data_IF_446137251686
#
_entry.id   IF_446137251686
#
_cell.length_a   1.000
_cell.length_b   1.000
_cell.length_c   1.000
_cell.angle_alpha   90.00
_cell.angle_beta   90.00
_cell.angle_gamma   90.00
#
_symmetry.space_group_name_H-M   'P 1'
#
loop_
_entity.id
_entity.type
_entity.pdbx_description
1 polymer ?
#
# COMPACT_ATOMS: atom_id res chain seq x y z
N UNK A 1 60.35 -52.64 6.37
CA UNK A 1 60.70 -51.07 6.52
C UNK A 1 59.58 -50.49 5.00
N UNK A 2 58.68 -49.47 5.76
CA UNK A 2 58.47 -48.51 4.98
C UNK A 2 57.36 -49.02 3.34
N UNK A 3 55.93 -48.84 3.77
CA UNK A 3 54.62 -48.17 3.33
C UNK A 3 54.82 -47.43 2.22
N UNK A 4 53.75 -47.78 0.95
CA UNK A 4 52.67 -46.78 0.06
C UNK A 4 53.66 -46.64 -1.05
N UNK A 5 51.98 -46.27 -2.13
CA UNK A 5 50.67 -46.36 -2.29
C UNK A 5 50.52 -46.47 -3.46
N UNK A 6 49.05 -47.07 -3.36
CA UNK A 6 48.03 -47.30 -4.79
C UNK A 6 47.62 -45.25 -4.59
N UNK A 7 47.22 -44.91 -6.12
CA UNK A 7 46.53 -44.43 -6.33
C UNK A 7 46.26 -43.69 -8.04
N UNK A 8 45.60 -44.49 -8.84
CA UNK A 8 44.75 -43.67 -10.08
C UNK A 8 44.05 -42.78 -9.67
N UNK A 9 44.79 -41.21 -10.31
CA UNK A 9 43.59 -40.00 -10.38
C UNK A 9 42.55 -40.19 -10.99
N UNK A 10 41.52 -40.29 -9.87
CA UNK A 10 39.91 -40.10 -10.53
C UNK A 10 39.66 -38.90 -10.50
N UNK A 11 39.50 -38.12 -11.51
CA UNK A 11 39.37 -36.81 -11.16
C UNK A 11 37.12 -36.80 -11.07
N UNK A 12 37.23 -36.49 -10.08
CA UNK A 12 35.41 -36.36 -9.73
C UNK A 12 35.35 -35.24 -10.14
N UNK A 13 34.63 -34.71 -11.32
CA UNK A 13 33.80 -33.86 -11.37
C UNK A 13 32.95 -33.50 -10.80
N UNK A 14 32.74 -32.49 -9.42
CA UNK A 14 31.38 -32.67 -8.97
C UNK A 14 30.68 -31.31 -9.43
N UNK A 15 29.67 -31.54 -10.35
CA UNK A 15 29.10 -30.70 -10.77
C UNK A 15 28.35 -30.47 -9.68
N UNK A 16 28.07 -29.26 -8.91
CA UNK A 16 26.73 -28.54 -8.74
C UNK A 16 26.31 -28.17 -9.12
N UNK A 17 24.86 -28.74 -9.53
CA UNK A 17 23.89 -28.07 -9.97
C UNK A 17 23.74 -27.28 -9.36
N UNK A 18 23.77 -26.13 -9.15
CA UNK A 18 22.78 -24.37 -8.72
C UNK A 18 21.56 -25.07 -9.66
N UNK A 19 20.79 -25.39 -8.33
CA UNK A 19 19.32 -25.40 -8.79
C UNK A 19 18.62 -24.11 -8.33
N UNK A 20 18.74 -22.92 -9.50
CA UNK A 20 18.84 -21.34 -10.00
C UNK A 20 17.08 -22.08 -9.50
N UNK A 21 16.76 -21.85 -8.12
CA UNK A 21 14.97 -22.19 -7.71
C UNK A 21 14.32 -21.10 -8.47
N UNK A 22 13.54 -21.16 -8.97
CA UNK A 22 12.57 -20.06 -9.64
C UNK A 22 11.26 -19.62 -8.34
N UNK A 23 12.34 -18.45 -7.86
CA UNK A 23 11.74 -17.80 -6.62
C UNK A 23 10.48 -17.06 -7.67
N UNK A 24 9.41 -17.08 -6.94
CA UNK A 24 8.67 -16.68 -7.75
C UNK A 24 8.25 -15.23 -7.90
N UNK A 25 8.00 -14.72 -8.72
CA UNK A 25 8.13 -13.21 -9.48
C UNK A 25 6.78 -12.53 -8.97
N UNK A 26 6.89 -12.34 -7.17
CA UNK A 26 5.17 -11.74 -7.13
C UNK A 26 5.12 -10.25 -7.93
N UNK A 27 4.59 -10.22 -8.72
CA UNK A 27 4.56 -8.97 -9.96
C UNK A 27 3.93 -7.38 -8.65
N UNK A 28 4.59 -6.75 -9.12
CA UNK A 28 4.16 -5.49 -8.23
C UNK A 28 3.16 -4.85 -8.79
N UNK A 29 1.68 -4.67 -8.12
CA UNK A 29 0.75 -3.61 -8.97
C UNK A 29 0.88 -2.50 -7.97
N UNK A 30 0.69 -1.20 -8.98
CA UNK A 30 0.79 -0.03 -8.68
C UNK A 30 -0.84 0.56 -9.27
N UNK A 31 -1.56 1.57 -8.62
CA UNK A 31 -2.55 2.38 -9.07
C UNK A 31 -2.63 3.77 -8.13
N UNK A 32 -2.85 4.75 -9.44
CA UNK A 32 -2.77 6.21 -9.04
C UNK A 32 -4.12 6.25 -8.44
N UNK A 33 -4.64 7.43 -7.84
CA UNK A 33 -5.53 7.64 -7.46
C UNK A 33 -5.87 8.64 -6.52
N UNK A 34 -7.28 9.45 -7.20
CA UNK A 34 -7.69 11.09 -7.11
C UNK A 34 -8.08 10.87 -5.66
N UNK A 35 -8.00 11.37 -5.08
CA UNK A 35 -8.93 12.05 -3.36
C UNK A 35 -9.33 13.35 -4.14
N UNK A 36 -10.58 12.89 -3.76
CA UNK A 36 -11.54 14.49 -4.38
C UNK A 36 -12.66 14.23 -2.70
N UNK A 37 -13.24 15.61 -2.70
CA UNK A 37 -14.84 15.78 -1.70
C UNK A 37 -15.73 14.82 -2.39
N UNK A 38 -15.94 15.26 -3.80
CA UNK A 38 -17.28 14.28 -4.75
C UNK A 38 -17.26 13.46 -4.82
N UNK A 39 -15.74 12.45 -4.48
CA UNK A 39 -15.59 10.66 -4.18
C UNK A 39 -16.45 10.55 -2.63
N UNK A 40 -16.73 11.28 -2.06
CA UNK A 40 -16.97 10.81 -0.88
C UNK A 40 -18.66 10.79 -0.84
N UNK A 41 -19.23 10.24 -0.03
CA UNK A 41 -20.72 9.94 0.11
C UNK A 41 -20.80 10.63 1.40
N UNK A 42 -21.74 11.29 1.81
CA UNK A 42 -22.53 12.32 0.38
C UNK A 42 -21.35 13.13 0.32
N UNK A 43 -21.29 13.99 -1.01
CA UNK A 43 -20.27 14.61 -1.08
C UNK A 43 -20.31 15.85 -0.99
N UNK A 44 -18.93 15.95 -0.50
CA UNK A 44 -18.07 17.30 0.19
C UNK A 44 -17.85 18.45 -0.93
N UNK A 45 -18.01 19.62 -0.59
CA UNK A 45 -17.87 20.65 -1.50
C UNK A 45 -16.98 21.34 -0.55
N UNK A 46 -15.53 21.06 -1.43
CA UNK A 46 -14.56 21.83 -0.80
C UNK A 46 -13.31 21.83 -2.01
N UNK A 47 -12.73 22.77 -2.16
CA UNK A 47 -10.92 22.62 -3.41
C UNK A 47 -10.33 21.78 -2.79
N UNK A 48 -10.39 20.91 -1.61
CA UNK A 48 -9.52 19.84 -1.17
C UNK A 48 -9.12 18.95 -2.55
N UNK A 49 -7.87 18.22 -2.31
CA UNK A 49 -7.34 17.55 -3.59
C UNK A 49 -6.43 16.60 -3.16
N UNK A 50 -6.10 15.83 -3.75
CA UNK A 50 -4.89 14.50 -3.35
C UNK A 50 -4.98 13.59 -4.57
N UNK A 51 -3.75 13.14 -4.42
CA UNK A 51 -2.98 11.86 -5.07
C UNK A 51 -2.25 11.33 -4.80
N UNK A 52 -2.67 9.90 -4.32
CA UNK A 52 -2.02 8.73 -3.60
C UNK A 52 -1.86 7.35 -4.72
N UNK A 53 -0.77 6.96 -5.36
CA UNK A 53 -0.15 5.89 -5.32
C UNK A 53 -0.35 4.73 -4.16
N UNK A 54 -0.97 3.86 -4.44
CA UNK A 54 -1.21 2.68 -3.87
C UNK A 54 -0.25 1.15 -4.74
N UNK A 55 0.27 0.59 -4.04
CA UNK A 55 0.66 -0.47 -4.63
C UNK A 55 0.89 -1.47 -3.62
N UNK A 56 0.84 -2.97 -4.50
CA UNK A 56 0.91 -4.25 -3.39
C UNK A 56 1.79 -5.51 -4.06
N UNK A 57 2.46 -5.55 -3.36
CA UNK A 57 3.42 -6.92 -3.47
C UNK A 57 3.76 -7.70 -2.22
N UNK A 58 3.70 -8.92 -2.48
CA UNK A 58 3.87 -9.65 -1.07
C UNK A 58 2.81 -9.92 0.00
N UNK A 59 1.67 -9.62 -0.10
CA UNK A 59 1.07 -9.63 0.76
C UNK A 59 1.16 -8.05 1.42
N UNK A 60 2.45 -7.16 0.76
CA UNK A 60 1.96 -6.11 1.86
C UNK A 60 1.42 -4.23 0.45
N UNK A 61 0.70 -3.77 1.06
CA UNK A 61 -0.13 -2.78 0.72
C UNK A 61 1.04 -1.36 0.93
N UNK A 62 0.99 -0.47 -0.08
CA UNK A 62 2.45 0.74 0.53
C UNK A 62 1.15 1.65 -0.16
N UNK A 63 1.27 2.67 0.45
CA UNK A 63 0.47 4.52 0.04
C UNK A 63 1.73 5.13 0.27
N UNK A 64 1.77 5.78 -1.05
CA UNK A 64 2.26 7.15 -1.21
C UNK A 64 1.62 8.47 -1.86
N UNK A 65 1.86 9.57 -1.55
CA UNK A 65 1.36 10.86 -1.99
C UNK A 65 1.26 11.81 -1.53
N UNK A 66 0.25 12.72 -1.71
CA UNK A 66 -0.21 14.25 -1.13
C UNK A 66 -1.21 14.66 -0.83
N UNK A 67 -1.91 15.50 -0.42
CA UNK A 67 -3.50 16.44 -0.40
C UNK A 67 -2.55 17.32 -0.03
N UNK A 68 -3.87 18.52 -0.61
CA UNK A 68 -3.82 19.77 -0.21
C UNK A 68 -5.20 20.72 -0.35
N UNK A 69 -5.14 21.60 0.20
CA UNK A 69 -6.34 23.17 -0.45
C UNK A 69 -7.27 22.09 0.73
N UNK A 70 -7.21 22.08 1.59
CA UNK A 70 -8.26 21.09 2.78
C UNK A 70 -8.74 22.23 3.28
N UNK A 71 -9.99 22.54 3.40
CA UNK A 71 -11.11 23.67 4.12
C UNK A 71 -10.64 23.97 5.98
N UNK A 72 -10.23 22.86 6.48
CA UNK A 72 -10.14 22.78 8.11
C UNK A 72 -9.01 22.16 8.25
N UNK A 73 -8.46 22.50 9.62
CA UNK A 73 -7.24 21.49 9.52
C UNK A 73 -7.08 19.98 9.71
N UNK A 74 -6.45 19.61 9.17
CA UNK A 74 -6.29 17.69 8.95
C UNK A 74 -6.21 17.00 10.07
N UNK A 75 -7.14 16.29 10.59
CA UNK A 75 -7.25 15.09 11.85
C UNK A 75 -6.81 13.89 11.49
N UNK A 76 -6.86 13.17 10.09
CA UNK A 76 -6.50 12.00 10.06
C UNK A 76 -6.83 11.69 8.64
N UNK A 77 -5.80 10.51 8.18
CA UNK A 77 -6.03 9.62 7.17
C UNK A 77 -5.66 8.24 7.05
N UNK A 78 -6.75 7.48 6.59
CA UNK A 78 -6.80 6.30 6.38
C UNK A 78 -7.18 5.34 6.33
N UNK A 79 -6.84 3.93 5.70
CA UNK A 79 -7.43 3.05 4.35
C UNK A 79 -8.50 2.31 5.41
N UNK A 80 -10.13 2.61 4.54
CA UNK A 80 -10.93 2.21 5.07
C UNK A 80 -11.76 1.22 4.48
N UNK A 81 -12.05 -0.19 4.85
CA UNK A 81 -13.34 -0.81 4.38
C UNK A 81 -14.38 -0.49 3.64
N UNK A 82 -15.16 -0.49 2.33
CA UNK A 82 -16.11 -0.26 1.87
C UNK A 82 -16.26 0.02 -0.04
N UNK A 83 -17.40 -0.27 -0.59
CA UNK A 83 -17.47 -0.09 -1.45
C UNK A 83 -17.56 1.52 -2.08
N UNK A 84 -17.68 1.94 -3.59
CA UNK A 84 -17.90 3.01 -3.98
C UNK A 84 -19.78 3.45 -3.38
N UNK A 85 -19.59 4.53 -2.47
CA UNK A 85 -20.74 5.12 -2.02
C UNK A 85 -21.02 4.45 -0.45
N UNK A 86 -20.10 3.38 -0.20
CA UNK A 86 -20.65 3.07 1.30
C UNK A 86 -19.25 3.67 2.52
N UNK A 87 -20.11 3.93 3.52
CA UNK A 87 -18.56 3.66 4.70
C UNK A 87 -18.60 2.91 5.73
N UNK A 88 -17.46 2.74 6.03
CA UNK A 88 -17.36 0.80 6.38
C UNK A 88 -15.68 1.58 7.66
N UNK A 89 -15.67 0.14 8.17
CA UNK A 89 -14.43 0.21 9.24
C UNK A 89 -13.18 0.51 8.70
N UNK A 90 -12.63 1.31 9.97
CA UNK A 90 -10.92 1.52 9.51
C UNK A 90 -10.13 0.09 9.80
N UNK A 91 -9.50 -0.03 8.21
CA UNK A 91 -8.54 -1.05 8.23
C UNK A 91 -6.76 -0.74 8.62
N UNK A 92 -6.75 0.52 7.93
CA UNK A 92 -5.25 1.13 8.85
C UNK A 92 -5.31 2.44 9.01
N UNK A 93 -4.56 3.31 9.97
CA UNK A 93 -4.23 5.10 10.18
C UNK A 93 -3.30 4.90 8.98
N UNK A 94 -3.19 6.01 7.58
CA UNK A 94 -1.69 6.45 7.71
C UNK A 94 -1.12 7.44 8.40
N UNK A 95 0.20 7.24 8.15
CA UNK A 95 1.30 7.99 8.74
C UNK A 95 1.45 9.60 7.79
N UNK A 96 1.05 10.78 8.07
CA UNK A 96 0.90 11.94 8.15
C UNK A 96 1.63 12.87 8.18
N UNK A 97 2.69 13.50 7.32
CA UNK A 97 3.58 14.37 7.76
C UNK A 97 2.89 15.77 7.20
N UNK A 98 1.83 16.42 8.18
CA UNK A 98 1.57 17.53 7.53
C UNK A 98 1.95 19.27 7.30
N UNK A 99 1.46 19.45 6.31
CA UNK A 99 2.01 21.44 6.32
C UNK A 99 1.91 22.24 7.60
N UNK A 100 2.61 23.10 7.41
CA UNK A 100 2.57 23.93 8.94
C UNK A 100 0.97 24.63 9.29
N UNK A 101 0.35 25.27 8.44
CA UNK A 101 -1.60 25.09 8.27
C UNK A 101 -2.23 24.15 8.34
N UNK A 102 -1.43 23.26 8.06
CA UNK A 102 -2.16 21.22 8.38
C UNK A 102 -3.55 21.50 7.18
N UNK A 103 -3.05 22.35 5.72
CA UNK A 103 -4.14 21.94 4.83
C UNK A 103 -3.72 21.06 4.11
N UNK A 104 -2.84 20.52 4.23
CA UNK A 104 -2.11 19.99 3.24
C UNK A 104 -0.97 18.77 4.39
N UNK A 105 -0.62 17.39 3.33
CA UNK A 105 0.03 16.46 4.01
C UNK A 105 0.79 15.47 2.92
N UNK A 106 2.11 15.28 3.08
CA UNK A 106 2.88 14.11 2.06
C UNK A 106 2.37 12.70 3.12
N UNK A 107 2.32 11.84 2.40
CA UNK A 107 2.11 10.37 2.71
C UNK A 107 3.30 9.87 1.90
N UNK A 108 4.46 9.26 3.20
CA UNK A 108 5.72 8.89 2.77
C UNK A 108 5.10 7.22 2.66
N UNK A 109 5.94 6.62 1.46
CA UNK A 109 5.60 5.18 1.22
C UNK A 109 6.41 4.44 2.81
N UNK A 110 7.58 4.44 2.80
CA UNK A 110 8.73 3.99 4.35
C UNK A 110 7.54 4.42 5.53
N UNK A 111 6.96 4.87 5.88
CA UNK A 111 6.01 4.93 6.53
C UNK A 111 4.81 4.29 6.70
N UNK A 112 3.99 4.51 5.34
CA UNK A 112 3.19 3.83 5.53
C UNK A 112 2.91 2.39 4.20
N UNK A 113 3.72 1.25 5.18
CA UNK A 113 3.34 -0.45 4.78
C UNK A 113 2.97 -1.48 5.52
N UNK A 114 1.59 -1.93 4.59
CA UNK A 114 0.82 -2.57 6.08
C UNK A 114 0.76 -3.94 5.15
N UNK A 115 0.78 -5.02 6.30
CA UNK A 115 0.88 -6.71 5.87
C UNK A 115 -1.00 -6.50 5.84
N UNK A 116 -1.67 -7.28 4.42
CA UNK A 116 -2.72 -7.97 4.52
C UNK A 116 -2.93 -9.15 4.49
N UNK A 117 -3.52 -9.44 5.47
CA UNK A 117 -3.94 -11.24 6.18
C UNK A 117 -4.34 -11.36 5.33
N UNK A 118 -5.18 -12.71 5.37
CA UNK A 118 -5.91 -13.60 4.03
C UNK A 118 -7.25 -13.39 4.43
N UNK A 119 -7.97 -12.64 5.28
CA UNK A 119 -9.24 -12.16 5.37
C UNK A 119 -9.37 -10.90 4.83
N UNK A 120 -8.15 -10.00 4.48
CA UNK A 120 -8.10 -8.42 3.71
C UNK A 120 -7.71 -8.51 2.59
N UNK A 121 -6.70 -9.32 2.32
CA UNK A 121 -6.85 -9.46 1.11
C UNK A 121 -7.99 -9.93 -0.41
N UNK A 122 -8.74 -10.32 0.28
CA UNK A 122 -10.18 -10.60 -0.58
C UNK A 122 -10.65 -9.06 -0.93
N UNK A 123 -10.83 -8.20 0.04
CA UNK A 123 -11.17 -6.61 -0.02
C UNK A 123 -10.26 -5.83 -0.82
N UNK A 124 -9.18 -5.81 -1.04
CA UNK A 124 -8.62 -5.56 -2.36
C UNK A 124 -8.56 -5.84 -2.88
N UNK A 125 -8.65 -7.33 -3.12
CA UNK A 125 -8.70 -8.03 -4.81
C UNK A 125 -10.06 -7.75 -5.53
N UNK A 126 -11.58 -7.46 -4.40
CA UNK A 126 -12.94 -6.62 -5.36
C UNK A 126 -12.28 -5.48 -5.12
N UNK A 127 -11.58 -4.51 -4.60
CA UNK A 127 -11.52 -2.91 -4.68
C UNK A 127 -12.53 -2.46 -3.87
N UNK A 128 -12.79 -3.31 -2.29
CA UNK A 128 -13.64 -2.81 -1.28
C UNK A 128 -12.63 -1.84 -0.13
N UNK A 129 -11.66 -1.35 -0.83
CA UNK A 129 -11.05 -0.25 0.00
C UNK A 129 -11.01 0.95 -0.45
N UNK A 130 -11.12 1.82 0.20
CA UNK A 130 -10.93 3.46 -0.11
C UNK A 130 -9.91 4.19 0.72
N UNK A 131 -9.52 4.98 0.13
CA UNK A 131 -8.49 5.95 1.29
C UNK A 131 -9.77 7.12 1.79
N UNK A 132 -9.32 7.67 3.14
CA UNK A 132 -10.23 8.73 3.57
C UNK A 132 -8.63 9.19 4.16
N UNK A 133 -9.53 10.98 4.24
CA UNK A 133 -8.42 11.95 4.65
C UNK A 133 -9.69 12.81 5.22
N UNK A 134 -10.24 12.96 6.74
CA UNK A 134 -10.55 13.28 7.65
C UNK A 134 -10.07 15.03 8.25
N UNK A 135 -10.84 16.06 8.76
CA UNK A 135 -10.51 17.36 9.33
C UNK A 135 -11.15 17.53 10.15
N UNK A 136 -11.31 18.94 11.00
CA UNK A 136 -12.20 19.36 12.11
C UNK A 136 -13.17 19.43 11.58
N UNK A 137 -13.23 19.84 10.62
CA UNK A 137 -15.06 20.26 10.19
C UNK A 137 -15.41 19.13 9.66
N UNK A 138 -14.86 18.26 8.61
CA UNK A 138 -15.35 17.05 8.00
C UNK A 138 -14.81 15.90 8.42
N UNK A 139 -15.49 15.37 10.06
CA UNK A 139 -14.80 14.07 11.02
C UNK A 139 -15.18 12.94 10.14
N UNK A 140 -16.03 13.13 9.36
CA UNK A 140 -16.07 11.41 8.34
C UNK A 140 -15.35 11.20 6.96
N UNK A 141 -15.21 12.46 6.60
CA UNK A 141 -14.08 12.37 5.64
C UNK A 141 -14.35 13.77 4.78
N UNK A 142 -13.27 14.50 4.73
CA UNK A 142 -13.12 15.66 3.12
C UNK A 142 -12.76 15.36 1.83
N UNK A 143 -11.80 14.09 2.11
CA UNK A 143 -11.51 13.57 0.58
C UNK A 143 -11.30 12.17 0.34
N UNK A 144 -11.90 11.66 -0.31
CA UNK A 144 -11.88 10.08 -0.60
C UNK A 144 -11.25 9.62 -1.98
N UNK A 145 -10.77 8.58 -1.87
CA UNK A 145 -10.36 7.89 -3.05
C UNK A 145 -10.69 6.32 -2.99
N UNK A 146 -11.46 5.35 -4.21
CA UNK A 146 -11.35 4.22 -4.03
C UNK A 146 -10.10 3.80 -4.86
N UNK A 147 -9.58 2.47 -4.12
CA UNK A 147 -8.70 1.71 -4.33
C UNK A 147 -9.67 0.63 -5.43
N UNK A 148 -8.99 0.70 -6.39
CA UNK A 148 -9.43 -0.46 -7.58
C UNK A 148 -9.07 -1.73 -6.97
N UNK A 149 -9.73 -2.65 -7.78
CA UNK A 149 -9.36 -3.74 -7.56
C UNK A 149 -8.24 -4.34 -7.40
N UNK A 150 -6.88 -5.00 -6.95
CA UNK A 150 -5.38 -5.64 -7.01
C UNK A 150 -5.61 -6.77 -6.55
N UNK A 151 -4.20 -7.76 -7.51
CA UNK A 151 -4.09 -8.80 -7.53
C UNK A 151 -2.90 -8.97 -7.24
#
# INVERSE_FOLDING_TARGET
>A
MKLKNTLCALFVLLLLSVTLDPQPAYAQQARQIMLAGYNHEPPVSTPGTGLVIVSFKQDTLRVKGDFSDLTSPYRGAYVMIGEKEESGNMLFRLNVEPSEDRTGGEIKARDNAFFLNDAQKPLLKKGELYINITTSNHTSGELRGQIPPMK
#
